data_IF_932266620665
#
_entry.id   IF_932266620665
#
_cell.length_a   1.000
_cell.length_b   1.000
_cell.length_c   1.000
_cell.angle_alpha   90.00
_cell.angle_beta   90.00
_cell.angle_gamma   90.00
#
_symmetry.space_group_name_H-M   'P 1'
#
loop_
_entity.id
_entity.type
_entity.pdbx_description
1 polymer ?
#
# COMPACT_ATOMS: atom_id res chain seq x y z
N UNK A 1 30.38 -2.42 5.43
CA UNK A 1 29.30 -3.28 5.16
C UNK A 1 29.62 -3.93 3.73
N UNK A 2 29.15 -5.13 3.21
CA UNK A 2 29.40 -5.62 2.34
C UNK A 2 28.86 -5.00 1.15
N UNK A 3 29.21 -4.86 -0.23
CA UNK A 3 29.06 -4.28 -1.56
C UNK A 3 27.34 -4.89 -1.61
N UNK A 4 27.24 -6.30 -1.40
CA UNK A 4 25.78 -7.09 -1.56
C UNK A 4 24.68 -6.74 -0.64
N UNK A 5 25.01 -6.19 0.70
CA UNK A 5 24.05 -5.42 1.92
C UNK A 5 23.66 -4.28 0.80
N UNK A 6 24.11 -3.53 0.80
CA UNK A 6 23.86 -1.76 0.04
C UNK A 6 22.78 -2.35 -0.78
N UNK A 7 23.09 -3.28 -1.97
CA UNK A 7 22.00 -3.51 -3.37
C UNK A 7 20.89 -3.76 -2.52
N UNK A 8 20.71 -4.99 -1.48
CA UNK A 8 19.66 -5.70 -1.18
C UNK A 8 19.21 -4.37 -0.83
N UNK A 9 19.52 -3.42 0.49
CA UNK A 9 18.79 -2.37 0.98
C UNK A 9 18.40 -1.71 -0.42
N UNK A 10 18.43 -0.91 -1.04
CA UNK A 10 18.39 -0.64 -2.40
C UNK A 10 16.96 -1.22 -2.94
N UNK A 11 17.07 -2.27 -2.96
CA UNK A 11 15.80 -3.63 -3.64
C UNK A 11 14.73 -3.18 -2.64
N UNK A 12 15.08 -3.13 -1.49
CA UNK A 12 13.77 -3.24 -0.52
C UNK A 12 13.35 -2.37 -0.66
N UNK A 13 14.12 -0.75 0.02
CA UNK A 13 13.62 0.19 -0.08
C UNK A 13 12.90 1.18 -1.02
N UNK A 14 13.87 0.78 -2.13
CA UNK A 14 13.45 1.44 -2.93
C UNK A 14 13.02 0.56 -4.54
N UNK A 15 12.68 -0.35 -4.61
CA UNK A 15 12.18 -1.31 -5.53
C UNK A 15 10.83 -1.97 -5.51
N UNK A 16 10.74 -2.61 -4.30
CA UNK A 16 10.00 -3.67 -3.70
C UNK A 16 8.48 -2.64 -3.69
N UNK A 17 8.74 -1.74 -2.95
CA UNK A 17 7.28 -0.91 -2.95
C UNK A 17 6.42 0.07 -4.04
N UNK A 18 7.50 -0.40 -5.42
CA UNK A 18 6.62 0.21 -6.23
C UNK A 18 6.21 -0.88 -7.43
N UNK A 19 7.26 -1.94 -6.86
CA UNK A 19 6.86 -3.67 -7.46
C UNK A 19 5.32 -3.96 -6.91
N UNK A 20 5.06 -3.59 -5.86
CA UNK A 20 3.45 -4.07 -5.37
C UNK A 20 2.82 -3.37 -5.79
N UNK A 21 3.13 -1.95 -6.13
CA UNK A 21 1.84 -1.48 -6.81
C UNK A 21 1.76 -2.54 -8.25
N UNK A 22 2.31 -2.44 -8.99
CA UNK A 22 2.62 -3.50 -10.45
C UNK A 22 1.60 -5.02 -9.92
N UNK A 23 2.22 -5.24 -9.02
CA UNK A 23 1.42 -6.49 -8.56
C UNK A 23 0.23 -7.05 -8.54
N UNK A 24 -0.13 -5.81 -7.68
CA UNK A 24 -1.27 -5.81 -7.20
C UNK A 24 -2.57 -5.36 -7.98
N UNK A 25 -2.18 -4.38 -9.03
CA UNK A 25 -2.53 -3.41 -9.93
C UNK A 25 -2.94 -5.24 -11.11
N UNK A 26 -1.90 -6.11 -11.34
CA UNK A 26 -1.83 -6.52 -12.23
C UNK A 26 -1.16 -5.76 -13.67
N UNK A 27 -1.00 -4.49 -13.09
CA UNK A 27 -0.74 -3.65 -14.69
C UNK A 27 0.68 -3.53 -14.56
N UNK A 28 1.67 -3.79 -15.56
CA UNK A 28 2.91 -3.59 -15.91
C UNK A 28 3.50 -2.60 -15.45
N UNK A 29 4.75 -2.21 -14.37
CA UNK A 29 5.01 -1.28 -14.52
C UNK A 29 6.33 -0.99 -15.68
N UNK A 30 5.97 0.30 -16.24
CA UNK A 30 7.24 1.34 -17.10
C UNK A 30 8.49 1.58 -16.03
N UNK A 31 9.81 1.04 -17.00
CA UNK A 31 10.43 1.57 -16.42
C UNK A 31 10.70 3.11 -16.03
N UNK A 32 10.56 3.52 -17.11
CA UNK A 32 10.42 4.93 -16.86
C UNK A 32 9.80 5.62 -15.64
N UNK A 33 8.88 5.23 -15.14
CA UNK A 33 7.98 5.37 -14.37
C UNK A 33 8.93 5.02 -12.81
N UNK A 34 9.26 3.62 -12.59
CA UNK A 34 10.00 3.45 -11.62
C UNK A 34 11.40 3.90 -11.65
N UNK A 35 12.03 4.40 -12.67
CA UNK A 35 13.22 5.45 -12.57
C UNK A 35 12.63 6.73 -12.51
N UNK A 36 11.54 7.61 -12.65
CA UNK A 36 11.35 8.78 -12.08
C UNK A 36 10.96 8.78 -10.34
N UNK A 37 10.47 7.72 -10.63
CA UNK A 37 9.67 7.47 -8.43
C UNK A 37 11.23 7.16 -7.36
N UNK A 38 12.20 6.50 -8.20
CA UNK A 38 13.83 6.75 -7.88
C UNK A 38 13.80 8.09 -7.84
N UNK A 39 14.30 8.87 -8.83
CA UNK A 39 15.09 10.27 -8.76
C UNK A 39 14.25 11.11 -7.99
N UNK A 40 12.63 11.13 -7.78
CA UNK A 40 11.89 12.04 -6.96
C UNK A 40 12.08 11.48 -5.56
N UNK A 41 11.77 9.90 -5.14
CA UNK A 41 12.60 9.77 -3.60
C UNK A 41 14.08 10.01 -3.29
N UNK A 42 15.33 9.76 -4.02
CA UNK A 42 16.18 10.56 -4.07
C UNK A 42 15.93 11.92 -3.86
N UNK A 43 15.69 12.77 -4.45
CA UNK A 43 15.69 14.28 -4.56
C UNK A 43 15.27 14.55 -2.66
N UNK A 44 13.79 13.97 -2.71
CA UNK A 44 13.19 14.38 -1.46
C UNK A 44 14.66 13.61 -0.31
N UNK A 45 15.43 12.64 -0.71
CA UNK A 45 16.08 12.23 0.77
C UNK A 45 17.52 13.23 1.12
N UNK A 46 17.34 14.12 -0.12
CA UNK A 46 19.09 14.57 -0.43
C UNK A 46 18.65 15.80 0.02
N UNK A 47 17.11 16.46 0.13
CA UNK A 47 16.61 18.02 0.25
C UNK A 47 16.10 17.74 1.93
N UNK A 48 16.30 16.31 2.81
CA UNK A 48 16.18 16.39 4.22
C UNK A 48 17.63 16.09 4.87
N UNK A 49 18.47 16.20 3.84
CA UNK A 49 20.04 16.01 4.33
C UNK A 49 20.52 17.59 4.85
N UNK A 50 20.30 18.77 3.79
CA UNK A 50 20.32 19.76 3.77
C UNK A 50 19.02 20.90 4.25
N UNK A 51 18.20 20.13 4.44
CA UNK A 51 17.09 21.24 5.05
C UNK A 51 16.48 19.97 5.87
N UNK A 52 17.15 19.75 7.10
CA UNK A 52 16.31 18.55 8.18
C UNK A 52 15.34 19.19 9.09
N UNK A 53 15.01 20.38 8.57
CA UNK A 53 13.33 20.79 9.81
C UNK A 53 12.12 20.17 8.49
N UNK A 54 12.84 20.37 7.11
CA UNK A 54 11.79 19.96 5.80
C UNK A 54 11.78 18.14 6.63
N UNK A 55 12.27 17.39 7.41
CA UNK A 55 12.21 15.92 8.11
C UNK A 55 11.04 15.24 7.63
N UNK A 56 9.78 16.36 8.38
CA UNK A 56 8.29 15.65 8.67
C UNK A 56 7.78 15.33 7.24
N UNK A 57 8.45 15.96 6.15
CA UNK A 57 7.86 16.32 4.64
C UNK A 57 8.60 14.93 3.94
N UNK A 58 10.11 14.44 4.30
CA UNK A 58 10.40 13.32 3.67
C UNK A 58 10.56 12.50 4.21
N UNK A 59 9.94 12.21 5.48
CA UNK A 59 9.69 10.64 5.82
C UNK A 59 8.39 10.38 5.30
N UNK A 60 7.75 11.12 4.89
CA UNK A 60 6.94 10.74 4.05
C UNK A 60 6.43 10.56 2.15
N UNK A 61 8.36 10.32 1.96
CA UNK A 61 9.08 10.25 0.53
C UNK A 61 8.59 8.92 0.03
N UNK A 62 8.40 7.95 1.19
CA UNK A 62 7.37 6.76 0.10
C UNK A 62 6.10 7.13 -0.62
N UNK A 63 5.26 7.25 0.39
CA UNK A 63 3.97 8.06 0.19
C UNK A 63 4.10 8.86 -0.88
N UNK A 64 4.54 9.78 -0.98
CA UNK A 64 4.69 11.22 -2.18
C UNK A 64 5.59 10.58 -3.67
N UNK A 65 6.26 9.67 -3.69
CA UNK A 65 6.66 8.64 -3.99
C UNK A 65 5.67 7.75 -4.98
N UNK A 66 5.09 6.89 -4.37
CA UNK A 66 4.01 6.19 -5.16
C UNK A 66 3.17 6.80 -5.33
N UNK A 67 2.53 7.88 -5.03
CA UNK A 67 1.34 8.57 -5.23
C UNK A 67 1.24 9.30 -6.68
N UNK A 68 3.05 9.72 -6.70
CA UNK A 68 3.22 10.21 -7.85
C UNK A 68 3.34 8.69 -9.31
N UNK A 69 3.81 7.78 -8.97
CA UNK A 69 4.16 6.61 -9.61
C UNK A 69 2.37 6.34 -10.03
N UNK A 70 1.43 5.77 -8.87
CA UNK A 70 0.11 5.42 -8.96
C UNK A 70 -0.73 6.45 -10.06
N UNK A 71 -0.30 7.78 -9.91
CA UNK A 71 -0.98 8.39 -10.82
C UNK A 71 -0.83 8.41 -12.30
N UNK A 72 0.50 8.50 -12.31
CA UNK A 72 1.05 8.12 -13.76
C UNK A 72 0.02 6.99 -14.35
N UNK A 73 0.33 5.53 -13.66
CA UNK A 73 -0.45 4.51 -13.86
C UNK A 73 -2.15 4.58 -14.26
N UNK A 74 -2.70 5.21 -12.77
CA UNK A 74 -3.90 5.11 -12.45
C UNK A 74 -4.94 6.35 -13.17
N UNK A 75 -4.28 7.80 -12.97
CA UNK A 75 -4.92 8.87 -12.92
C UNK A 75 -5.60 9.49 -13.43
N UNK A 76 -5.43 8.34 -15.17
CA UNK A 76 -6.54 9.06 -16.44
C UNK A 76 -7.30 7.91 -16.40
N UNK A 77 -7.75 7.57 -15.44
CA UNK A 77 -8.59 6.69 -15.53
C UNK A 77 -9.84 6.89 -13.99
N UNK A 78 -9.08 7.07 -13.09
CA UNK A 78 -9.19 7.12 -11.48
C UNK A 78 -8.45 7.88 -10.48
N UNK A 79 -8.61 9.11 -9.93
CA UNK A 79 -7.72 9.87 -9.38
C UNK A 79 -8.19 8.81 -7.90
N UNK A 80 -8.97 8.54 -7.67
CA UNK A 80 -9.47 7.85 -6.45
C UNK A 80 -8.34 6.35 -6.65
N UNK A 81 -8.21 5.76 -7.61
CA UNK A 81 -7.74 4.34 -8.03
C UNK A 81 -6.34 4.51 -7.51
N UNK A 82 -5.89 5.66 -8.08
CA UNK A 82 -4.35 6.03 -8.21
C UNK A 82 -4.11 6.50 -6.56
N UNK A 83 -5.03 6.93 -5.89
CA UNK A 83 -4.66 7.21 -4.27
C UNK A 83 -5.12 5.85 -3.63
N UNK A 84 -5.97 5.06 -4.00
CA UNK A 84 -5.98 3.84 -2.98
C UNK A 84 -4.57 2.68 -3.17
N UNK A 85 -4.15 2.68 -4.72
CA UNK A 85 -2.97 1.69 -5.12
C UNK A 85 -1.71 2.29 -4.52
N UNK A 86 -1.64 3.63 -4.38
CA UNK A 86 -0.53 3.99 -3.22
C UNK A 86 -0.28 3.81 -2.04
N UNK A 87 -1.58 4.05 -1.19
CA UNK A 87 -1.60 3.84 0.07
C UNK A 87 -1.76 2.61 0.61
N UNK A 88 -2.68 1.59 -0.01
CA UNK A 88 -2.89 0.70 0.08
C UNK A 88 -1.95 -0.48 0.86
N UNK A 89 -0.66 -0.33 -0.15
CA UNK A 89 0.81 -1.22 0.27
C UNK A 89 1.67 -0.86 1.01
N UNK A 90 1.34 0.57 1.52
CA UNK A 90 2.18 1.44 2.19
C UNK A 90 1.61 1.18 3.61
N UNK A 91 0.49 1.26 3.46
CA UNK A 91 -0.79 1.08 4.71
C UNK A 91 -0.39 -0.35 5.66
N UNK A 92 -0.32 -1.32 4.67
CA UNK A 92 -0.55 -2.95 4.95
C UNK A 92 1.24 -3.45 5.03
N UNK A 93 1.79 -2.65 4.42
CA UNK A 93 3.54 -2.51 4.92
C UNK A 93 3.88 -2.29 6.50
N UNK A 94 3.26 -0.69 6.89
CA UNK A 94 3.66 -0.23 7.94
C UNK A 94 2.57 -1.18 9.24
N UNK A 95 1.83 -1.48 8.81
CA UNK A 95 1.06 -2.18 9.96
C UNK A 95 1.83 -3.64 9.92
N UNK A 96 2.21 -4.35 9.34
CA UNK A 96 2.75 -5.31 9.69
C UNK A 96 4.39 -5.48 10.14
N UNK A 97 5.02 -3.53 10.04
CA UNK A 97 6.43 -3.64 10.56
C UNK A 97 6.45 -2.75 11.61
N UNK A 98 5.12 -2.20 12.16
CA UNK A 98 4.75 -1.99 13.22
C UNK A 98 4.36 -2.85 14.53
N UNK A 99 3.94 -4.06 13.78
CA UNK A 99 3.01 -5.41 14.61
C UNK A 99 4.33 -5.93 15.07
N UNK A 100 5.75 -6.14 14.12
CA UNK A 100 6.78 -6.37 14.46
C UNK A 100 7.48 -6.13 15.46
N UNK A 101 7.63 -4.72 15.35
CA UNK A 101 8.20 -3.36 16.29
C UNK A 101 7.67 -3.64 17.56
N UNK A 102 6.27 -3.13 17.47
CA UNK A 102 5.73 -3.23 19.28
C UNK A 102 5.38 -4.54 19.55
N UNK A 103 5.31 -5.51 19.03
CA UNK A 103 4.33 -6.67 19.36
C UNK A 103 5.45 -7.81 19.48
N UNK A 104 6.30 -8.59 18.01
CA UNK A 104 6.81 -9.36 18.32
C UNK A 104 8.32 -9.03 19.05
N UNK A 105 9.34 -8.25 18.45
CA UNK A 105 10.18 -8.56 18.77
C UNK A 105 10.66 -7.67 20.30
N UNK A 106 9.73 -7.03 21.49
CA UNK A 106 9.73 -7.58 22.69
C UNK A 106 9.10 -8.85 23.03
N UNK A 107 8.44 -9.77 22.44
CA UNK A 107 8.54 -11.29 22.86
C UNK A 107 9.59 -11.85 22.74
N UNK A 108 10.38 -11.62 22.16
CA UNK A 108 11.54 -12.24 21.94
C UNK A 108 13.10 -11.80 22.83
N UNK A 109 12.58 -10.36 23.51
CA UNK A 109 13.99 -9.73 24.36
C UNK A 109 14.41 -8.91 23.85
N UNK A 110 13.96 -8.53 22.05
CA UNK A 110 14.91 -7.93 21.66
C UNK A 110 13.91 -6.37 21.28
N UNK A 111 14.84 -5.14 21.66
CA UNK A 111 15.03 -3.89 21.58
C UNK A 111 14.77 -3.72 20.27
N UNK A 112 14.17 -2.21 19.73
CA UNK A 112 13.72 -1.81 18.46
C UNK A 112 15.21 -1.50 17.73
N UNK A 113 16.24 -1.22 18.93
CA UNK A 113 17.41 -0.71 18.34
C UNK A 113 18.22 -1.92 17.34
N UNK A 114 18.11 -3.26 17.46
CA UNK A 114 17.87 -3.91 15.99
C UNK A 114 17.70 -3.58 14.68
N UNK A 115 16.46 -3.13 14.66
CA UNK A 115 16.25 -2.87 13.41
C UNK A 115 16.95 -1.33 13.04
N UNK A 116 17.69 -0.34 13.82
CA UNK A 116 18.35 0.48 13.44
C UNK A 116 19.44 0.27 12.72
N UNK A 117 20.46 -0.96 12.97
CA UNK A 117 21.00 -1.55 12.31
C UNK A 117 20.77 -2.38 11.07
N UNK A 118 21.69 -1.90 10.02
CA UNK A 118 21.12 -1.81 8.70
C UNK A 118 20.97 -2.91 7.97
N UNK A 119 21.11 -4.20 8.61
CA UNK A 119 21.17 -5.66 8.56
C UNK A 119 19.86 -6.05 9.36
N UNK A 120 19.62 -5.38 9.95
CA UNK A 120 18.04 -5.82 10.83
C UNK A 120 17.10 -4.70 10.26
N UNK A 121 17.14 -3.76 9.81
CA UNK A 121 16.33 -2.93 8.84
C UNK A 121 16.53 -3.46 7.46
N UNK A 122 17.00 -4.11 7.02
CA UNK A 122 16.70 -5.00 5.46
C UNK A 122 16.23 -5.97 6.07
N UNK A 123 16.35 -7.04 6.77
CA UNK A 123 15.87 -8.06 6.95
C UNK A 123 14.38 -8.04 7.30
N UNK A 124 14.23 -6.83 8.62
CA UNK A 124 13.12 -6.59 9.25
C UNK A 124 11.71 -6.17 7.50
N UNK A 125 12.57 -5.23 6.53
CA UNK A 125 12.09 -4.62 5.66
C UNK A 125 11.60 -6.22 4.47
N UNK A 126 12.42 -6.73 4.12
CA UNK A 126 12.44 -8.39 3.44
C UNK A 126 10.95 -9.44 4.17
N UNK A 127 10.60 -8.73 5.22
CA UNK A 127 9.88 -10.28 6.26
C UNK A 127 8.64 -9.03 5.97
N UNK A 128 8.67 -7.89 6.22
CA UNK A 128 7.22 -7.40 6.11
C UNK A 128 6.63 -7.48 4.89
N UNK A 129 7.76 -7.22 3.59
CA UNK A 129 6.95 -7.50 2.59
C UNK A 129 6.80 -8.63 1.90
N UNK A 130 7.09 -9.52 2.60
CA UNK A 130 7.33 -11.37 2.21
C UNK A 130 5.42 -11.59 3.10
N UNK A 131 5.39 -10.93 4.10
CA UNK A 131 4.02 -10.54 4.94
C UNK A 131 3.02 -10.43 3.85
N UNK A 132 2.71 -9.09 3.44
CA UNK A 132 2.72 -8.25 2.67
C UNK A 132 2.38 -9.10 1.39
N UNK A 133 3.18 -9.55 0.82
CA UNK A 133 2.76 -10.64 -0.18
C UNK A 133 1.80 -11.94 0.31
N UNK A 134 2.09 -12.36 1.04
CA UNK A 134 1.65 -13.67 1.69
C UNK A 134 0.39 -13.27 2.00
N UNK A 135 -0.08 -12.22 2.72
CA UNK A 135 -1.03 -11.84 3.45
C UNK A 135 -2.35 -11.71 2.15
N UNK A 136 -1.58 -11.04 1.33
CA UNK A 136 -2.41 -10.50 -0.01
C UNK A 136 -2.89 -11.90 -0.81
N UNK A 137 -1.75 -12.82 -1.12
CA UNK A 137 -2.13 -14.32 -1.97
C UNK A 137 -3.06 -14.82 -0.73
N UNK A 138 -2.84 -15.28 0.41
CA UNK A 138 -3.70 -16.35 1.27
C UNK A 138 -4.66 -15.48 1.09
N UNK A 139 -5.30 -14.43 0.96
CA UNK A 139 -6.58 -13.59 1.35
C UNK A 139 -7.39 -14.13 -0.03
N UNK A 140 -6.46 -14.64 -1.12
CA UNK A 140 -6.65 -14.39 -2.88
C UNK A 140 -7.41 -13.15 -2.69
N UNK A 141 -7.04 -12.37 -2.50
CA UNK A 141 -7.34 -10.43 -3.18
C UNK A 141 -6.50 -10.67 -3.98
N UNK A 142 -7.27 -10.44 -5.37
CA UNK A 142 -7.14 -10.16 -6.80
C UNK A 142 -7.65 -8.52 -7.43
N UNK A 143 -6.68 -7.42 -7.19
CA UNK A 143 -7.59 -6.52 -7.62
C UNK A 143 -7.09 -5.60 -8.38
N UNK A 144 -6.14 -6.68 -9.76
CA UNK A 144 -6.45 -6.59 -10.82
C UNK A 144 -7.18 -5.78 -11.92
N UNK A 145 -8.16 -6.45 -11.68
CA UNK A 145 -9.61 -6.07 -11.82
C UNK A 145 -10.11 -4.75 -11.86
N UNK A 146 -9.86 -4.10 -10.65
CA UNK A 146 -9.73 -2.59 -10.55
C UNK A 146 -9.81 -1.47 -11.17
N UNK A 147 -8.63 -1.21 -12.34
CA UNK A 147 -8.27 -0.83 -13.09
C UNK A 147 -9.03 -0.84 -14.33
N UNK A 148 -9.48 -2.15 -15.02
CA UNK A 148 -9.67 -2.48 -16.40
C UNK A 148 -11.09 -2.19 -16.83
N UNK A 149 -11.94 -1.77 -15.58
CA UNK A 149 -13.28 -1.81 -15.70
C UNK A 149 -13.29 -0.25 -15.27
N UNK A 150 -14.73 0.15 -15.97
CA UNK A 150 -15.18 1.47 -15.74
C UNK A 150 -15.79 1.47 -13.87
N UNK A 151 -15.35 2.12 -12.87
CA UNK A 151 -16.02 2.32 -11.54
C UNK A 151 -16.74 2.93 -11.74
N UNK A 152 -18.10 2.11 -11.41
CA UNK A 152 -19.03 2.84 -11.10
C UNK A 152 -19.61 3.49 -9.38
N UNK A 153 -20.53 4.47 -9.36
CA UNK A 153 -20.18 5.15 -8.05
C UNK A 153 -20.34 4.71 -6.61
N UNK A 154 -20.99 3.29 -6.81
CA UNK A 154 -20.68 2.92 -5.67
C UNK A 154 -19.13 1.89 -5.68
N UNK A 155 -18.31 1.61 -6.59
CA UNK A 155 -16.85 1.03 -6.13
C UNK A 155 -16.25 2.46 -5.69
N UNK A 156 -16.47 3.63 -6.43
CA UNK A 156 -15.79 4.82 -6.49
C UNK A 156 -16.22 4.97 -4.92
N UNK A 157 -17.12 5.15 -4.51
CA UNK A 157 -17.65 5.28 -2.36
C UNK A 157 -17.17 4.51 -1.81
N UNK A 158 -16.91 3.42 -2.37
CA UNK A 158 -16.28 2.17 -1.28
C UNK A 158 -14.55 3.02 -1.31
N UNK A 159 -14.40 2.94 -2.65
CA UNK A 159 -12.40 3.40 -2.62
C UNK A 159 -12.52 4.78 -1.61
N UNK A 160 -13.21 5.56 -1.96
CA UNK A 160 -13.19 6.85 -1.25
C UNK A 160 -13.07 6.77 0.30
N UNK A 161 -14.35 6.04 0.64
CA UNK A 161 -14.04 5.89 2.30
C UNK A 161 -12.81 4.72 2.31
N UNK A 162 -12.72 4.21 1.80
CA UNK A 162 -11.47 3.41 1.63
C UNK A 162 -9.87 4.03 2.20
N UNK A 163 -10.15 5.12 1.33
CA UNK A 163 -8.85 6.24 0.72
C UNK A 163 -8.79 7.02 2.06
N UNK A 164 -10.09 7.46 2.65
CA UNK A 164 -9.90 8.29 3.58
C UNK A 164 -9.62 7.49 5.09
N UNK A 165 -9.84 6.12 5.25
CA UNK A 165 -9.43 5.62 6.42
C UNK A 165 -7.85 5.45 6.44
N UNK A 166 -7.34 5.27 5.14
CA UNK A 166 -5.88 5.24 5.19
C UNK A 166 -5.20 5.97 5.04
N UNK A 167 -5.66 7.19 4.44
CA UNK A 167 -4.95 8.32 4.62
C UNK A 167 -4.80 9.70 6.10
N UNK A 168 -6.14 8.63 6.89
CA UNK A 168 -6.61 9.47 8.20
C UNK A 168 -5.23 8.44 9.13
N UNK A 169 -5.42 6.88 9.21
CA UNK A 169 -4.24 6.33 9.84
C UNK A 169 -3.12 6.57 9.44
N UNK A 170 -2.44 7.05 8.21
CA UNK A 170 -1.49 8.06 8.23
C UNK A 170 -0.81 8.75 8.98
N UNK A 171 -1.51 10.15 8.79
CA UNK A 171 -1.13 11.31 9.32
C UNK A 171 -1.53 10.94 11.20
N UNK A 172 -2.16 10.41 11.32
CA UNK A 172 -2.45 10.38 12.83
C UNK A 172 -0.88 9.33 13.28
N UNK A 173 -0.72 8.52 12.60
CA UNK A 173 1.02 8.15 13.31
C UNK A 173 1.65 9.54 13.05
N UNK A 174 1.81 9.99 11.78
CA UNK A 174 2.62 10.97 11.48
C UNK A 174 2.38 12.14 12.56
N UNK A 175 1.28 12.60 13.20
CA UNK A 175 1.41 13.45 14.49
C UNK A 175 1.61 12.93 15.53
N UNK A 176 1.60 11.74 15.85
CA UNK A 176 2.43 10.98 17.14
C UNK A 176 3.58 11.25 17.56
N UNK A 177 4.39 10.33 16.28
CA UNK A 177 5.80 10.42 15.87
C UNK A 177 6.62 12.00 16.02
N UNK A 178 5.56 13.00 15.18
CA UNK A 178 6.05 14.30 15.35
C UNK A 178 5.92 14.85 16.86
N UNK A 179 4.64 14.90 17.10
CA UNK A 179 4.62 14.79 19.05
C UNK A 179 5.96 14.11 20.01
N UNK A 180 6.40 13.24 19.57
CA UNK A 180 7.11 12.34 20.37
C UNK A 180 8.92 12.85 20.43
N UNK A 181 8.96 13.13 18.81
CA UNK A 181 10.17 13.49 18.19
C UNK A 181 10.32 15.37 18.26
N UNK A 182 9.84 16.05 18.53
CA UNK A 182 9.46 17.44 18.54
C UNK A 182 9.50 17.99 20.35
N UNK A 183 7.98 17.33 20.40
CA UNK A 183 7.92 18.07 21.91
C UNK A 183 8.38 16.72 23.03
N UNK A 184 8.62 15.73 22.85
CA UNK A 184 9.27 14.79 23.55
C UNK A 184 8.32 14.63 24.52
N UNK A 185 7.18 13.92 23.63
CA UNK A 185 5.58 13.80 24.75
C UNK A 185 5.97 12.08 24.41
N UNK A 186 5.83 11.18 25.26
CA UNK A 186 5.65 9.83 25.19
C UNK A 186 4.61 9.21 24.60
N UNK A 187 4.57 9.19 23.05
CA UNK A 187 2.97 8.35 22.65
C UNK A 187 3.09 6.85 21.65
N UNK A 188 4.07 6.23 22.33
CA UNK A 188 4.10 4.75 22.26
C UNK A 188 2.98 3.92 22.01
N UNK A 189 2.48 3.98 23.45
CA UNK A 189 1.24 3.55 24.21
C UNK A 189 -0.05 3.78 23.07
N UNK A 190 -0.20 5.05 22.80
CA UNK A 190 -1.38 5.84 21.94
C UNK A 190 -0.92 4.82 20.47
N UNK A 191 0.45 4.68 19.87
CA UNK A 191 0.69 4.40 18.39
C UNK A 191 0.45 2.69 18.66
N UNK A 192 0.90 2.00 19.55
CA UNK A 192 0.70 0.81 19.88
C UNK A 192 -0.86 0.31 20.04
N UNK A 193 -2.04 1.36 20.48
CA UNK A 193 -3.08 0.89 20.78
C UNK A 193 -3.90 1.32 19.19
N UNK A 194 -3.38 2.41 18.36
CA UNK A 194 -3.53 3.08 17.28
C UNK A 194 -3.63 1.51 15.95
N UNK A 195 -2.21 1.32 16.20
CA UNK A 195 -2.02 -0.65 15.45
C UNK A 195 -2.90 -1.23 15.62
N UNK A 196 -3.37 -1.62 16.77
CA UNK A 196 -4.16 -2.73 16.90
C UNK A 196 -5.79 -2.21 16.57
N UNK A 197 -6.20 -1.17 16.96
CA UNK A 197 -7.37 -0.89 16.30
C UNK A 197 -7.65 -0.43 14.79
N UNK A 198 -6.25 0.06 14.50
CA UNK A 198 -6.54 -0.38 12.48
C UNK A 198 -6.02 -1.19 11.94
N UNK A 199 -5.75 -2.21 12.33
CA UNK A 199 -5.88 -3.41 12.25
C UNK A 199 -7.26 -4.78 11.83
N UNK A 200 -7.81 -3.94 12.80
CA UNK A 200 -9.59 -4.52 12.91
C UNK A 200 -10.29 -3.73 11.89
N UNK A 201 -9.70 -2.39 11.90
CA UNK A 201 -10.63 -1.86 10.84
C UNK A 201 -10.33 -2.06 9.35
N UNK A 202 -9.03 -2.39 9.06
CA UNK A 202 -8.52 -2.69 7.62
C UNK A 202 -8.75 -4.16 7.59
N UNK A 203 -8.81 -4.95 8.57
CA UNK A 203 -9.64 -6.08 8.42
C UNK A 203 -10.65 -5.83 7.47
N UNK A 204 -11.62 -5.08 8.41
CA UNK A 204 -12.90 -4.70 7.87
C UNK A 204 -13.47 -4.11 6.40
N UNK A 205 -12.17 -3.30 6.01
CA UNK A 205 -12.14 -2.85 4.87
C UNK A 205 -11.41 -3.52 4.04
N UNK A 206 -10.27 -4.15 4.08
CA UNK A 206 -10.40 -4.92 2.21
C UNK A 206 -11.51 -6.16 2.63
N UNK A 207 -12.22 -7.04 3.46
CA UNK A 207 -12.89 -7.76 3.45
C UNK A 207 -14.35 -7.26 2.89
N UNK A 208 -15.00 -5.88 2.86
CA UNK A 208 -15.66 -5.33 2.32
C UNK A 208 -15.72 -4.96 0.92
N UNK A 209 -14.28 -4.38 0.76
CA UNK A 209 -13.61 -4.26 -0.53
C UNK A 209 -13.83 -5.86 -1.44
N UNK A 210 -13.05 -6.86 -1.33
CA UNK A 210 -13.17 -7.83 -1.86
C UNK A 210 -14.73 -8.67 -2.09
N UNK A 211 -15.53 -8.23 -0.64
CA UNK A 211 -16.89 -8.80 -1.32
C UNK A 211 -18.09 -8.19 -2.15
N UNK A 212 -17.59 -6.68 -2.62
CA UNK A 212 -18.02 -5.67 -3.15
C UNK A 212 -17.42 -6.12 -4.93
N UNK A 213 -16.38 -6.55 -5.03
CA UNK A 213 -15.87 -6.74 -5.92
C UNK A 213 -16.38 -8.34 -6.82
N UNK A 214 -16.55 -9.33 -5.51
CA UNK A 214 -16.69 -10.80 -5.64
C UNK A 214 -18.32 -10.58 -6.51
N UNK A 215 -18.86 -9.54 -5.45
CA UNK A 215 -21.12 -9.51 -6.00
C UNK A 215 -20.94 -8.65 -7.15
N UNK A 216 -20.00 -8.02 -7.69
CA UNK A 216 -20.52 -7.62 -8.75
C UNK A 216 -19.80 -8.46 -10.21
N UNK A 217 -18.50 -8.94 -9.77
CA UNK A 217 -18.12 -9.90 -10.54
C UNK A 217 -19.17 -11.09 -11.27
N UNK A 218 -19.70 -11.51 -9.74
CA UNK A 218 -21.09 -12.38 -10.07
C UNK A 218 -21.83 -11.63 -10.78
N UNK A 219 -22.41 -10.94 -10.67
CA UNK A 219 -23.86 -9.99 -11.29
C UNK A 219 -23.36 -9.71 -12.85
N UNK A 220 -22.25 -9.34 -13.13
CA UNK A 220 -21.69 -9.15 -14.80
C UNK A 220 -21.43 -10.71 -15.40
N UNK A 221 -21.10 -11.93 -14.68
CA UNK A 221 -21.41 -13.00 -15.42
C UNK A 221 -22.77 -13.39 -15.95
N UNK A 222 -23.87 -13.15 -14.76
CA UNK A 222 -25.30 -13.26 -14.71
C UNK A 222 -25.73 -12.95 -16.05
N UNK A 223 -25.43 -11.29 -15.96
CA UNK A 223 -26.18 -10.46 -17.60
C UNK A 223 -25.16 -10.74 -18.32
N UNK A 224 -24.33 -11.78 -18.62
CA UNK A 224 -23.58 -11.85 -19.51
C UNK A 224 -23.99 -13.22 -20.39
N UNK A 225 -24.51 -14.14 -19.11
CA UNK A 225 -25.55 -15.40 -19.42
C UNK A 225 -27.00 -14.88 -19.97
N UNK A 226 -27.41 -14.13 -19.47
CA UNK A 226 -28.55 -13.78 -19.55
C UNK A 226 -28.70 -13.49 -21.51
N UNK A 227 -27.86 -12.06 -21.46
CA UNK A 227 -27.47 -11.50 -22.73
C UNK A 227 -27.17 -13.75 -23.95
N UNK A 228 -26.40 -13.68 -23.97
CA UNK A 228 -26.32 -14.98 -24.57
C UNK A 228 -27.38 -16.00 -24.64
N UNK A 229 -27.93 -16.27 -23.52
CA UNK A 229 -29.82 -16.54 -23.66
C UNK A 229 -30.35 -16.10 -24.25
N UNK A 230 -30.43 -15.09 -24.81
CA UNK A 230 -31.67 -14.05 -25.55
C UNK A 230 -31.07 -14.01 -27.04
N UNK A 231 -29.88 -14.34 -26.91
CA UNK A 231 -29.26 -13.96 -28.30
C UNK A 231 -29.46 -15.33 -29.27
N UNK A 232 -29.24 -16.44 -28.34
CA UNK A 232 -29.89 -17.89 -28.18
C UNK A 232 -31.26 -17.84 -29.04
N UNK A 233 -32.24 -17.80 -27.97
CA UNK A 233 -33.84 -17.56 -28.19
C UNK A 233 -34.49 -16.49 -29.94
N UNK A 234 -33.40 -15.66 -30.04
CA UNK A 234 -33.64 -14.94 -31.05
C UNK A 234 -33.11 -15.05 -32.50
N UNK A 235 -32.05 -16.59 -32.27
CA UNK A 235 -32.05 -17.02 -33.59
C UNK A 235 -30.41 -16.46 -34.00
N UNK A 236 -29.97 -15.76 -33.26
CA UNK A 236 -28.55 -15.23 -33.58
C UNK A 236 -27.43 -15.92 -33.41
N UNK A 237 -27.01 -16.74 -34.21
CA UNK A 237 -25.66 -17.35 -33.82
C UNK A 237 -24.53 -16.71 -34.28
N UNK A 238 -23.06 -16.56 -32.89
CA UNK A 238 -22.27 -15.95 -33.52
C UNK A 238 -21.60 -16.95 -34.66
N UNK A 239 -21.65 -15.80 -35.48
CA UNK A 239 -20.43 -15.79 -36.75
C UNK A 239 -19.09 -16.23 -35.82
#
# INVERSE_FOLDING_TARGET
>A
MSFLFFVIAIVVMFVLPYLSIAWISGRKLPWTYLALGFLVDLGLNILTIVYPDLAVITFSSEIITKLLVSYLLFGKESKTLAVFYAFFTSILFNLFHRSLVFFLLPMFGWDKEVLWEPLGRSVSGIVCWALVFFFLKWLGYDFSQLWSRTLDEKDRKVLTVTNYLMIGYFFLNHILIYLEQIYQIDTVVYRQFIVVVYLVLFMGVVYRLDRHIKERLQAALLLQKERQLQDMERGKFPK
#
